data_IF_862227153349
#
_entry.id   IF_862227153349
#
_cell.length_a   1.000
_cell.length_b   1.000
_cell.length_c   1.000
_cell.angle_alpha   90.00
_cell.angle_beta   90.00
_cell.angle_gamma   90.00
#
_symmetry.space_group_name_H-M   'P 1'
#
loop_
_entity.id
_entity.type
_entity.pdbx_description
1 polymer ?
#
# COMPACT_ATOMS: atom_id res chain seq x y z
N UNK A 1 -7.07 -10.55 -48.94
CA UNK A 1 -6.41 -8.90 -49.43
C UNK A 1 -6.17 -8.06 -48.27
N UNK A 2 -5.10 -7.83 -48.42
CA UNK A 2 -4.07 -7.13 -48.13
C UNK A 2 -4.37 -5.73 -47.27
N UNK A 3 -3.99 -5.51 -45.98
CA UNK A 3 -4.00 -4.01 -45.22
C UNK A 3 -2.55 -3.33 -45.83
N UNK A 4 -2.98 -2.19 -46.04
CA UNK A 4 -2.23 -0.96 -46.56
C UNK A 4 -1.41 -0.89 -45.47
N UNK A 5 0.05 -0.65 -45.48
CA UNK A 5 0.87 0.15 -44.54
C UNK A 5 1.00 1.36 -45.03
N UNK A 6 0.40 2.50 -44.11
CA UNK A 6 1.08 3.92 -44.52
C UNK A 6 2.21 4.14 -44.08
N UNK A 7 3.30 4.94 -44.77
CA UNK A 7 4.92 5.25 -43.90
C UNK A 7 4.43 6.69 -43.92
N UNK A 8 4.91 7.26 -42.71
CA UNK A 8 4.98 8.72 -42.51
C UNK A 8 6.25 9.26 -43.57
N UNK A 9 6.34 10.45 -44.01
CA UNK A 9 7.52 10.85 -44.47
C UNK A 9 8.11 12.16 -44.05
N UNK A 10 9.40 11.75 -44.33
CA UNK A 10 10.09 13.04 -43.21
C UNK A 10 10.48 14.12 -44.01
N UNK A 11 10.04 14.63 -43.44
CA UNK A 11 9.77 16.55 -43.77
C UNK A 11 11.47 17.54 -43.22
N UNK A 12 12.43 17.52 -44.14
CA UNK A 12 13.96 18.06 -44.12
C UNK A 12 13.69 19.50 -44.07
N UNK A 13 13.87 20.20 -42.80
CA UNK A 13 13.85 21.66 -42.92
C UNK A 13 15.92 21.98 -42.84
N UNK A 14 15.91 22.22 -44.05
CA UNK A 14 16.89 23.77 -44.34
C UNK A 14 17.27 24.42 -43.52
N UNK A 15 18.39 24.65 -43.36
CA UNK A 15 18.94 26.14 -42.62
C UNK A 15 19.18 27.04 -43.76
N UNK A 16 18.75 28.07 -43.19
CA UNK A 16 19.46 29.73 -43.98
C UNK A 16 20.06 30.65 -43.43
N UNK A 17 21.24 30.40 -44.03
CA UNK A 17 21.62 32.34 -43.22
C UNK A 17 21.26 33.54 -43.33
N UNK A 18 21.63 34.29 -42.66
CA UNK A 18 21.24 36.10 -43.10
C UNK A 18 22.27 36.65 -41.77
N UNK A 19 22.57 37.05 -42.25
CA UNK A 19 23.75 38.05 -41.80
C UNK A 19 23.21 39.51 -41.73
N UNK A 20 23.44 40.39 -41.26
CA UNK A 20 22.94 41.63 -40.98
C UNK A 20 23.43 42.18 -39.66
N UNK A 21 24.09 43.24 -39.93
CA UNK A 21 24.72 43.98 -38.46
C UNK A 21 24.12 44.99 -38.64
N UNK A 22 24.16 46.09 -37.12
CA UNK A 22 24.28 47.09 -36.84
C UNK A 22 24.48 47.63 -35.75
N UNK A 23 25.54 48.60 -35.24
CA UNK A 23 26.35 48.64 -33.96
C UNK A 23 25.17 50.15 -33.27
N UNK A 24 25.12 50.29 -32.35
CA UNK A 24 24.71 51.33 -31.61
C UNK A 24 25.62 51.48 -30.38
N UNK A 25 25.76 52.67 -29.59
CA UNK A 25 27.18 53.30 -29.24
C UNK A 25 26.90 52.99 -27.73
N UNK A 26 27.41 52.60 -26.69
CA UNK A 26 28.11 52.24 -25.03
C UNK A 26 27.93 54.26 -24.82
N UNK A 27 27.47 54.24 -23.39
CA UNK A 27 27.84 55.34 -22.91
C UNK A 27 28.23 54.37 -21.21
N UNK A 28 29.71 54.99 -21.25
CA UNK A 28 30.78 55.06 -19.93
C UNK A 28 29.83 55.60 -18.31
N UNK A 29 29.92 55.10 -17.62
CA UNK A 29 28.88 55.03 -16.41
C UNK A 29 29.91 54.71 -15.39
N UNK A 30 30.31 55.06 -14.62
CA UNK A 30 31.10 54.73 -13.59
C UNK A 30 29.81 54.84 -12.28
N UNK A 31 29.10 53.97 -11.83
CA UNK A 31 27.87 53.93 -10.66
C UNK A 31 28.22 52.78 -9.87
N UNK A 32 28.18 52.96 -8.74
CA UNK A 32 28.48 52.06 -7.79
C UNK A 32 27.43 50.88 -7.95
N UNK A 33 28.46 49.61 -7.84
CA UNK A 33 27.67 48.75 -7.30
C UNK A 33 26.95 48.29 -6.43
N UNK A 34 26.05 48.99 -6.10
CA UNK A 34 24.51 48.09 -4.79
C UNK A 34 25.07 46.81 -4.91
N UNK A 35 25.21 45.91 -4.06
CA UNK A 35 24.98 44.83 -4.23
C UNK A 35 23.28 44.55 -3.90
N UNK A 36 23.02 44.49 -5.05
CA UNK A 36 21.58 43.82 -5.22
C UNK A 36 21.81 42.38 -4.52
N UNK A 37 21.53 42.13 -3.57
CA UNK A 37 21.24 40.53 -2.93
C UNK A 37 19.96 40.37 -3.48
N UNK A 38 20.28 39.37 -3.98
CA UNK A 38 18.90 38.36 -5.25
C UNK A 38 18.60 37.75 -4.40
N UNK A 39 17.33 38.53 -3.46
CA UNK A 39 15.77 38.12 -3.41
C UNK A 39 15.82 36.24 -4.20
N UNK A 40 16.86 35.49 -3.74
CA UNK A 40 16.25 34.21 -4.13
C UNK A 40 14.83 33.63 -3.46
N UNK A 41 13.75 34.18 -4.75
CA UNK A 41 12.44 33.65 -4.73
C UNK A 41 12.30 32.52 -4.09
N UNK A 42 12.61 31.82 -2.68
CA UNK A 42 12.39 30.95 -2.42
C UNK A 42 11.71 30.19 -3.01
N UNK A 43 12.21 28.53 -3.71
CA UNK A 43 11.32 27.29 -4.54
C UNK A 43 10.79 26.83 -3.39
N UNK A 44 9.28 27.24 -3.23
CA UNK A 44 8.32 26.18 -2.48
C UNK A 44 8.87 24.58 -1.96
N UNK A 45 8.84 24.35 -1.17
CA UNK A 45 9.54 22.80 -1.59
C UNK A 45 8.24 22.01 -2.21
N UNK A 46 8.56 20.99 -3.25
CA UNK A 46 7.53 20.22 -3.95
C UNK A 46 7.05 18.89 -2.99
N UNK A 47 5.73 18.37 -3.26
CA UNK A 47 5.56 16.83 -2.77
C UNK A 47 6.09 16.32 -3.93
N UNK A 48 7.04 15.27 -3.91
CA UNK A 48 8.00 14.32 -4.34
C UNK A 48 6.97 13.14 -4.37
N UNK A 49 6.61 11.82 -5.02
CA UNK A 49 5.88 10.62 -4.86
C UNK A 49 6.72 9.68 -5.56
N UNK A 50 7.24 8.90 -4.84
CA UNK A 50 8.36 7.95 -5.79
C UNK A 50 7.97 6.24 -5.36
N UNK A 51 7.35 6.12 -6.30
CA UNK A 51 7.57 4.53 -5.83
C UNK A 51 8.35 4.05 -6.24
N UNK A 52 8.67 2.70 -5.45
CA UNK A 52 9.96 2.14 -4.87
C UNK A 52 9.23 0.14 -5.57
N UNK A 53 8.05 0.46 -5.75
CA UNK A 53 7.70 -1.04 -5.99
C UNK A 53 6.52 -1.35 -5.80
N UNK A 54 6.05 -1.85 -6.66
CA UNK A 54 4.22 -1.97 -6.71
C UNK A 54 3.82 -1.37 -7.82
N UNK A 55 4.49 -1.03 -9.12
CA UNK A 55 4.42 -0.46 -10.50
C UNK A 55 4.82 -1.42 -11.61
N UNK A 56 4.07 -1.82 -12.35
CA UNK A 56 3.92 -2.22 -13.58
C UNK A 56 4.25 -4.02 -13.02
N UNK A 57 3.84 -4.45 -11.64
CA UNK A 57 3.98 -5.61 -11.19
C UNK A 57 2.87 -5.76 -9.89
N UNK A 58 2.99 -7.08 -9.46
CA UNK A 58 2.01 -7.57 -8.36
C UNK A 58 3.26 -7.93 -7.14
N UNK A 59 2.98 -7.55 -6.44
CA UNK A 59 3.78 -6.90 -5.13
C UNK A 59 4.92 -6.32 -4.73
N UNK A 60 5.50 -6.42 -3.71
CA UNK A 60 6.45 -5.05 -3.49
C UNK A 60 6.40 -3.65 -3.40
N UNK A 61 4.98 -3.34 -2.70
CA UNK A 61 4.13 -2.12 -2.69
C UNK A 61 5.04 -1.63 -1.88
N UNK A 62 5.54 -0.18 -2.31
CA UNK A 62 6.24 0.92 -1.35
C UNK A 62 6.22 2.34 -2.17
N UNK A 63 5.65 3.19 -1.63
CA UNK A 63 5.60 4.88 -2.07
C UNK A 63 6.45 5.59 -0.99
N UNK A 64 6.86 6.40 -1.35
CA UNK A 64 7.96 7.46 -0.56
C UNK A 64 7.39 8.88 -1.39
N UNK A 65 6.74 9.17 -0.07
CA UNK A 65 6.18 10.76 -0.07
C UNK A 65 7.29 11.75 0.81
N UNK A 66 8.02 12.74 -0.15
CA UNK A 66 8.78 13.73 0.54
C UNK A 66 8.55 14.94 0.16
N UNK A 67 8.51 15.68 1.37
CA UNK A 67 8.39 17.38 1.14
C UNK A 67 9.24 17.97 2.17
N UNK A 68 10.21 19.05 1.53
CA UNK A 68 11.41 19.56 2.19
C UNK A 68 12.05 18.47 2.70
N UNK A 69 12.13 18.40 4.19
CA UNK A 69 12.92 17.72 4.84
C UNK A 69 12.09 16.11 5.50
N UNK A 70 11.00 15.67 5.57
CA UNK A 70 10.23 14.95 6.02
C UNK A 70 9.63 14.04 5.06
N UNK A 71 9.66 13.14 5.33
CA UNK A 71 9.38 11.57 4.56
C UNK A 71 8.62 10.74 5.17
N UNK A 72 7.54 10.36 4.21
CA UNK A 72 6.35 9.50 5.04
C UNK A 72 6.58 8.05 3.78
N UNK A 73 6.55 7.21 4.55
CA UNK A 73 6.72 5.88 3.56
C UNK A 73 4.92 5.01 3.59
N UNK A 74 4.46 5.02 2.45
CA UNK A 74 3.68 4.19 2.12
C UNK A 74 3.96 2.61 2.22
N UNK A 75 3.55 1.68 2.86
CA UNK A 75 3.94 0.26 3.14
C UNK A 75 5.66 -0.10 2.48
N UNK A 76 5.64 -1.27 3.11
CA UNK A 76 7.51 -2.08 2.61
C UNK A 76 7.10 -3.31 2.50
N UNK A 77 6.36 -4.07 0.94
CA UNK A 77 6.13 -5.16 0.65
C UNK A 77 6.95 -5.72 0.00
N UNK A 78 7.20 -7.26 0.15
CA UNK A 78 7.95 -8.22 -0.47
C UNK A 78 6.65 -8.67 -1.95
N UNK A 79 7.76 -9.03 -2.51
CA UNK A 79 7.12 -9.55 -4.19
C UNK A 79 8.32 -11.59 -4.08
N UNK A 80 7.14 -12.44 -4.15
CA UNK A 80 7.75 -13.40 -4.51
C UNK A 80 8.02 -13.58 -5.92
N UNK A 81 9.10 -14.59 -6.01
CA UNK A 81 10.40 -14.43 -7.31
C UNK A 81 9.00 -15.44 -8.17
N UNK A 82 9.53 -15.06 -9.67
CA UNK A 82 9.15 -15.76 -10.53
C UNK A 82 9.74 -17.42 -10.87
N UNK A 83 9.08 -18.02 -11.77
CA UNK A 83 9.72 -19.47 -11.66
C UNK A 83 11.30 -19.24 -12.65
N UNK A 84 11.71 -18.52 -13.04
CA UNK A 84 12.27 -18.68 -13.43
C UNK A 84 13.88 -17.92 -12.93
N UNK A 85 13.46 -17.72 -11.53
CA UNK A 85 14.16 -17.16 -10.75
C UNK A 85 14.98 -17.67 -9.33
N UNK A 86 16.08 -18.71 -9.90
CA UNK A 86 16.29 -19.94 -9.05
C UNK A 86 17.12 -19.36 -7.79
N UNK A 87 16.44 -19.86 -6.69
CA UNK A 87 17.46 -19.93 -5.49
C UNK A 87 16.93 -18.40 -4.80
N UNK A 88 16.03 -17.63 -4.85
CA UNK A 88 15.70 -16.44 -4.87
C UNK A 88 14.24 -16.81 -3.76
N UNK A 89 14.26 -16.75 -2.65
CA UNK A 89 13.13 -16.55 -1.75
C UNK A 89 12.21 -15.56 -1.76
N UNK A 90 12.61 -14.13 -2.15
CA UNK A 90 11.64 -13.01 -1.98
C UNK A 90 12.45 -12.06 -2.74
N UNK A 91 11.80 -10.95 -3.08
CA UNK A 91 12.03 -9.49 -3.66
C UNK A 91 11.74 -8.25 -2.85
N UNK A 92 12.72 -7.91 -2.83
CA UNK A 92 12.16 -6.07 -1.79
C UNK A 92 12.65 -5.12 -2.32
N UNK A 93 11.59 -3.84 -2.71
CA UNK A 93 11.90 -2.50 -2.79
C UNK A 93 13.63 -2.08 -2.43
N UNK A 94 14.25 -1.29 -3.59
CA UNK A 94 15.46 -0.43 -3.55
C UNK A 94 15.41 0.40 -3.14
N UNK A 95 15.87 0.67 -1.71
CA UNK A 95 15.76 1.92 -0.92
C UNK A 95 17.15 2.88 -0.90
N UNK A 96 17.71 2.56 -1.65
CA UNK A 96 19.24 3.37 -2.08
C UNK A 96 19.03 4.81 -2.43
N UNK A 97 17.91 5.45 -2.54
CA UNK A 97 17.53 6.98 -2.81
C UNK A 97 17.01 7.47 -1.30
N UNK A 98 16.76 7.01 -0.49
CA UNK A 98 16.90 7.29 0.87
C UNK A 98 18.32 7.19 1.95
N UNK A 99 19.51 6.94 1.24
CA UNK A 99 20.63 6.91 1.43
C UNK A 99 20.82 8.12 2.25
N UNK A 100 21.40 8.38 3.25
CA UNK A 100 21.54 9.43 4.15
C UNK A 100 20.75 10.51 4.83
N UNK A 101 19.23 9.99 4.21
CA UNK A 101 18.02 10.85 4.57
C UNK A 101 17.07 9.66 5.59
N UNK A 102 17.81 8.60 5.91
CA UNK A 102 17.01 7.97 7.14
C UNK A 102 16.38 8.78 8.81
N UNK A 103 17.31 9.40 8.62
CA UNK A 103 16.78 10.72 9.59
C UNK A 103 15.11 11.42 9.19
N UNK A 104 15.38 11.73 8.24
CA UNK A 104 13.74 12.48 7.41
C UNK A 104 12.93 11.45 7.52
N UNK A 105 12.90 10.46 7.41
CA UNK A 105 11.80 9.75 7.14
C UNK A 105 11.03 9.30 8.91
N UNK A 106 10.36 10.18 8.64
CA UNK A 106 9.24 10.58 10.05
C UNK A 106 8.21 9.60 10.60
N UNK A 107 7.65 8.66 9.56
CA UNK A 107 7.09 7.43 9.60
C UNK A 107 7.04 6.67 8.79
N UNK A 108 6.71 5.49 8.53
CA UNK A 108 6.24 4.58 7.90
C UNK A 108 4.64 3.92 8.25
N UNK A 109 3.82 4.31 7.07
CA UNK A 109 2.16 3.87 7.49
C UNK A 109 2.00 2.37 6.75
N UNK A 110 1.53 1.39 7.12
CA UNK A 110 0.94 0.12 7.10
C UNK A 110 -0.50 0.48 6.34
N UNK A 111 -0.96 0.35 5.22
CA UNK A 111 -2.40 0.19 4.98
C UNK A 111 -3.07 -1.08 5.13
N UNK A 112 -2.36 -2.42 5.02
CA UNK A 112 -3.15 -3.33 5.67
C UNK A 112 -1.79 -4.47 5.43
N UNK A 113 -2.44 -5.88 6.31
CA UNK A 113 -1.47 -6.36 6.47
C UNK A 113 -0.65 -7.73 5.85
N UNK A 114 -1.01 -7.24 4.56
CA UNK A 114 -0.83 -8.78 3.62
C UNK A 114 0.97 -8.47 2.99
N UNK A 115 1.93 -9.85 2.94
CA UNK A 115 3.09 -9.77 2.38
C UNK A 115 3.62 -9.25 1.55
N UNK A 116 3.35 -8.60 0.56
CA UNK A 116 3.18 -7.47 -0.63
C UNK A 116 3.20 -5.91 0.07
N UNK A 117 2.81 -5.61 1.04
CA UNK A 117 2.52 -4.30 2.02
C UNK A 117 3.33 -4.64 2.96
N UNK A 118 3.43 -5.80 4.34
CA UNK A 118 4.50 -5.67 5.28
C UNK A 118 5.72 -6.10 5.17
N UNK A 119 5.80 -7.14 4.12
CA UNK A 119 6.80 -8.03 3.44
C UNK A 119 8.24 -7.80 3.88
N UNK A 120 8.68 -6.53 3.10
CA UNK A 120 9.84 -6.42 3.97
C UNK A 120 10.25 -5.66 4.81
N UNK A 121 9.29 -5.11 5.62
CA UNK A 121 9.39 -4.47 6.82
C UNK A 121 10.56 -4.69 7.98
N UNK A 122 11.14 -5.95 7.89
CA UNK A 122 12.02 -6.13 9.28
C UNK A 122 13.71 -5.73 7.84
N UNK A 123 13.78 -6.14 7.12
CA UNK A 123 15.07 -5.74 6.43
C UNK A 123 14.54 -4.49 6.21
N UNK A 124 13.64 -3.56 5.99
CA UNK A 124 13.57 -2.40 5.57
C UNK A 124 14.19 -1.38 6.43
N UNK A 125 13.09 -1.46 8.16
CA UNK A 125 13.08 -1.21 8.74
C UNK A 125 14.45 -0.48 9.56
N UNK A 126 14.92 -1.90 9.38
CA UNK A 126 16.28 -1.98 10.22
C UNK A 126 17.89 -0.70 9.41
N UNK A 127 17.26 -0.67 8.08
CA UNK A 127 18.20 -0.33 7.25
C UNK A 127 18.13 1.31 7.85
N UNK A 128 16.44 1.94 7.57
CA UNK A 128 16.12 2.74 7.87
C UNK A 128 16.30 3.72 9.34
N UNK A 129 16.57 2.68 10.35
CA UNK A 129 17.10 3.21 11.57
C UNK A 129 16.14 2.84 12.27
N UNK A 130 14.90 2.26 12.25
CA UNK A 130 13.78 2.09 12.49
C UNK A 130 13.15 3.27 12.86
N UNK A 131 12.63 3.78 12.10
CA UNK A 131 11.04 5.11 12.32
C UNK A 131 10.11 4.81 12.58
N UNK A 132 9.38 5.51 13.10
CA UNK A 132 7.74 5.25 13.71
C UNK A 132 7.32 4.60 12.65
N UNK A 133 6.56 3.13 13.26
CA UNK A 133 5.67 2.83 12.12
C UNK A 133 4.09 2.46 12.69
N UNK A 134 3.30 3.20 11.96
CA UNK A 134 1.56 3.71 12.35
C UNK A 134 0.64 2.82 11.73
N UNK A 135 -0.34 1.79 11.81
CA UNK A 135 -0.99 1.24 11.71
C UNK A 135 -2.13 0.67 12.37
N UNK A 136 -3.25 0.01 11.97
CA UNK A 136 -3.83 -0.73 12.65
C UNK A 136 -4.12 -1.59 13.75
N UNK A 137 -4.35 -2.08 14.85
CA UNK A 137 -4.04 -3.33 15.50
C UNK A 137 -3.38 -5.11 14.73
N UNK A 138 -4.39 -5.13 14.26
CA UNK A 138 -3.94 -6.33 13.24
C UNK A 138 -2.29 -6.54 12.74
N UNK A 139 -2.12 -5.27 11.55
CA UNK A 139 -1.24 -4.56 10.77
C UNK A 139 0.04 -4.99 11.54
N UNK A 140 -0.34 -4.07 12.84
CA UNK A 140 0.68 -3.72 13.54
C UNK A 140 1.18 -4.88 14.53
N UNK A 141 0.54 -5.86 14.90
CA UNK A 141 0.66 -7.21 15.48
C UNK A 141 1.52 -7.97 14.70
N UNK A 142 0.62 -8.30 13.11
CA UNK A 142 1.72 -8.89 11.84
C UNK A 142 3.01 -8.36 11.58
N UNK A 143 3.35 -7.55 11.66
CA UNK A 143 4.44 -6.61 11.44
C UNK A 143 5.36 -6.80 13.03
N UNK A 144 4.38 -7.03 13.86
CA UNK A 144 5.68 -7.36 15.11
C UNK A 144 6.35 -8.82 15.19
N UNK A 145 4.91 -9.40 14.59
CA UNK A 145 5.55 -10.51 14.47
C UNK A 145 6.64 -11.66 13.53
N UNK A 146 6.19 -10.78 11.94
CA UNK A 146 7.29 -10.83 11.12
C UNK A 146 8.87 -10.69 11.84
N UNK A 147 8.82 -9.42 12.70
CA UNK A 147 9.97 -8.82 12.78
C UNK A 147 10.85 -10.15 13.72
N UNK A 148 9.82 -10.55 14.86
CA UNK A 148 10.31 -11.61 15.80
C UNK A 148 11.18 -12.99 14.57
N UNK A 149 10.04 -13.32 13.91
CA UNK A 149 10.45 -14.30 12.84
C UNK A 149 11.86 -14.32 11.90
N UNK A 150 12.23 -12.96 11.87
CA UNK A 150 13.71 -12.59 11.15
C UNK A 150 14.37 -12.52 12.30
N UNK A 151 14.03 -11.86 13.18
CA UNK A 151 15.52 -11.57 14.02
C UNK A 151 14.54 -11.71 16.00
N UNK A 152 15.05 -12.73 16.43
CA UNK A 152 14.54 -12.80 18.07
C UNK A 152 14.37 -11.67 18.71
N UNK A 153 13.59 -10.57 19.20
CA UNK A 153 13.68 -9.86 20.30
C UNK A 153 13.66 -8.47 19.48
N UNK A 154 13.76 -7.99 18.28
CA UNK A 154 13.81 -6.55 17.58
C UNK A 154 12.71 -6.24 17.62
N UNK A 155 11.39 -6.98 17.67
CA UNK A 155 10.40 -6.39 17.87
C UNK A 155 10.40 -4.93 18.84
N UNK A 156 11.18 -5.36 19.57
CA UNK A 156 11.06 -4.11 20.73
C UNK A 156 11.65 -2.97 20.26
N UNK A 157 12.40 -2.91 18.87
CA UNK A 157 13.26 -1.82 18.36
C UNK A 157 12.12 -1.37 17.80
N UNK A 158 11.12 -1.58 17.77
CA UNK A 158 9.67 -1.08 16.96
C UNK A 158 9.39 0.10 17.85
N UNK A 159 9.01 1.57 16.88
CA UNK A 159 8.26 2.44 17.99
C UNK A 159 7.18 2.22 16.69
N UNK A 160 5.94 2.13 17.63
CA UNK A 160 4.64 2.24 17.03
C UNK A 160 3.74 3.07 17.43
N UNK A 161 2.80 3.80 16.55
CA UNK A 161 1.49 4.25 16.98
C UNK A 161 0.32 3.54 16.38
N UNK A 162 -0.67 3.57 16.64
CA UNK A 162 -1.97 3.09 16.51
C UNK A 162 -2.77 3.71 16.01
N UNK A 163 -3.23 3.13 15.14
CA UNK A 163 -4.66 3.88 14.44
C UNK A 163 -5.86 3.14 15.69
N UNK A 164 -6.18 3.94 16.58
CA UNK A 164 -7.36 3.47 17.54
C UNK A 164 -8.36 3.67 16.16
N UNK A 165 -9.09 4.83 15.71
CA UNK A 165 -10.10 5.18 15.11
C UNK A 165 -10.05 5.80 13.87
N UNK A 166 -10.39 6.09 12.88
CA UNK A 166 -10.90 6.24 11.49
C UNK A 166 -11.12 7.95 12.08
N UNK A 167 -11.12 8.84 12.92
CA UNK A 167 -10.98 10.17 12.95
C UNK A 167 -9.89 10.46 13.47
N UNK A 168 -8.66 9.06 13.81
CA UNK A 168 -7.66 9.52 13.86
C UNK A 168 -6.36 10.68 13.28
N UNK A 169 -5.28 11.92 13.68
CA UNK A 169 -4.77 12.44 12.85
C UNK A 169 -3.76 12.42 13.17
N UNK A 170 -2.65 12.01 12.38
CA UNK A 170 -0.85 12.35 12.51
C UNK A 170 -0.60 13.54 12.03
N UNK A 171 0.27 13.83 12.57
CA UNK A 171 1.42 15.04 11.89
C UNK A 171 2.92 14.30 12.10
N UNK A 172 3.57 14.22 10.79
CA UNK A 172 4.92 13.81 10.72
C UNK A 172 5.53 14.80 9.87
N UNK A 173 6.00 15.88 10.55
CA UNK A 173 6.84 17.32 10.05
C UNK A 173 5.79 17.80 9.40
N UNK A 174 5.83 17.90 8.34
CA UNK A 174 4.51 18.64 7.29
C UNK A 174 3.65 18.24 6.72
N UNK A 175 3.75 16.59 6.82
CA UNK A 175 2.67 15.89 6.34
C UNK A 175 1.51 15.77 7.42
N UNK A 176 0.32 15.81 7.36
CA UNK A 176 -0.97 15.64 8.02
C UNK A 176 -1.74 14.51 7.26
N UNK A 177 -2.00 13.06 8.16
CA UNK A 177 -2.24 12.15 7.60
C UNK A 177 -3.35 12.06 8.84
N UNK A 178 -4.20 10.90 7.51
CA UNK A 178 -5.52 10.91 7.92
C UNK A 178 -6.19 9.63 7.32
N UNK A 179 -7.04 9.03 7.91
CA UNK A 179 -7.40 7.53 7.51
C UNK A 179 -8.68 7.15 7.40
N UNK A 180 -9.39 6.55 6.32
CA UNK A 180 -10.58 5.95 5.91
C UNK A 180 -10.89 4.72 5.84
N UNK A 181 -11.81 4.05 6.01
CA UNK A 181 -12.34 2.63 6.52
C UNK A 181 -12.48 2.05 5.11
N UNK A 182 -11.22 0.74 4.44
CA UNK A 182 -11.32 0.19 3.16
C UNK A 182 -11.64 -1.19 3.57
N UNK A 183 -12.51 -1.59 2.36
CA UNK A 183 -13.05 -2.81 2.31
C UNK A 183 -11.95 -3.78 1.81
N UNK A 184 -11.40 -5.00 1.97
CA UNK A 184 -10.28 -6.08 1.34
C UNK A 184 -10.48 -6.94 2.34
N UNK A 185 -9.67 -8.07 1.32
CA UNK A 185 -9.62 -9.35 1.76
C UNK A 185 -9.18 -9.61 3.35
N UNK A 186 -8.51 -8.57 3.90
CA UNK A 186 -7.98 -8.69 5.27
C UNK A 186 -8.78 -7.57 6.25
N UNK A 187 -8.76 -7.77 7.71
CA UNK A 187 -9.36 -6.97 8.25
C UNK A 187 -7.99 -5.24 8.64
N UNK A 188 -9.03 -5.01 8.88
CA UNK A 188 -8.15 -4.16 9.53
C UNK A 188 -7.38 -2.87 8.69
N UNK A 189 -7.82 -3.11 6.80
CA UNK A 189 -7.35 -2.45 6.05
C UNK A 189 -7.98 -0.71 6.13
N UNK A 190 -7.32 -0.11 5.79
CA UNK A 190 -7.32 1.66 6.05
C UNK A 190 -6.89 2.34 4.99
N UNK A 191 -7.17 3.14 4.51
CA UNK A 191 -7.01 3.89 3.33
C UNK A 191 -6.12 5.04 3.79
N UNK A 192 -5.43 5.54 3.26
CA UNK A 192 -4.44 6.60 3.68
C UNK A 192 -5.11 8.23 2.99
N UNK A 193 -4.82 9.09 3.96
CA UNK A 193 -4.96 10.75 3.31
C UNK A 193 -3.91 11.52 3.69
N UNK A 194 -2.98 11.91 2.76
CA UNK A 194 -1.33 12.76 2.96
C UNK A 194 -1.81 14.21 2.41
N UNK A 195 -1.68 15.05 3.35
CA UNK A 195 -1.69 16.58 3.22
C UNK A 195 -0.53 17.21 3.54
N UNK A 196 -0.10 17.97 2.39
CA UNK A 196 1.23 18.85 2.70
C UNK A 196 0.50 19.75 1.78
N UNK A 197 1.73 21.20 2.32
CA UNK A 197 0.94 22.59 1.70
C UNK A 197 0.83 22.65 0.48
N UNK A 198 2.00 21.62 -0.10
CA UNK A 198 1.85 21.68 -1.89
C UNK A 198 0.79 21.29 -2.46
N UNK A 199 -0.48 20.17 -1.58
CA UNK A 199 -0.87 19.55 -1.86
C UNK A 199 -1.86 18.30 -1.21
N UNK A 200 -2.21 17.39 -1.60
CA UNK A 200 -3.06 16.13 -0.89
C UNK A 200 -3.23 15.05 -1.76
N UNK A 201 -2.94 13.70 -1.12
CA UNK A 201 -2.97 12.71 -1.89
C UNK A 201 -3.83 11.66 -1.09
N UNK A 202 -4.61 10.66 -1.59
CA UNK A 202 -5.94 9.70 -1.64
C UNK A 202 -5.37 8.44 -1.94
N UNK A 203 -4.99 7.88 -1.27
CA UNK A 203 -4.63 6.26 -1.55
C UNK A 203 -5.24 5.52 -0.23
N UNK A 204 -6.21 4.77 -1.07
CA UNK A 204 -6.90 3.43 -0.29
C UNK A 204 -6.39 2.62 0.03
N UNK A 205 -5.06 1.93 -1.02
CA UNK A 205 -4.16 0.93 -0.57
C UNK A 205 -5.11 -0.33 -1.42
N UNK A 206 -5.03 -1.68 -1.04
CA UNK A 206 -5.66 -2.54 -1.52
C UNK A 206 -7.22 -2.55 -1.50
N UNK A 207 -7.99 -2.24 -2.16
CA UNK A 207 -9.31 -2.16 -1.78
C UNK A 207 -10.35 -2.79 -2.75
N UNK A 208 -12.26 -3.29 -2.22
CA UNK A 208 -12.87 -4.08 -2.95
C UNK A 208 -14.08 -3.23 -2.86
N UNK A 209 -14.85 -3.38 -3.65
CA UNK A 209 -16.22 -2.58 -3.48
C UNK A 209 -17.43 -4.18 -3.33
N UNK A 210 -17.38 -4.56 -2.89
CA UNK A 210 -18.46 -5.22 -2.41
C UNK A 210 -19.76 -4.65 -1.93
N UNK A 211 -21.01 -5.32 -2.75
CA UNK A 211 -22.52 -5.04 -2.52
C UNK A 211 -23.11 -6.21 -1.66
N UNK A 212 -24.01 -5.50 -0.72
CA UNK A 212 -24.96 -6.44 -0.30
C UNK A 212 -26.07 -7.13 -1.33
N UNK A 213 -25.89 -8.45 -1.31
CA UNK A 213 -26.73 -9.30 -2.37
C UNK A 213 -28.31 -8.91 -2.67
N UNK A 214 -28.80 -8.56 -1.28
CA UNK A 214 -29.91 -8.22 -1.11
C UNK A 214 -30.56 -6.87 -1.30
N UNK A 215 -29.99 -5.54 -1.05
CA UNK A 215 -30.26 -4.44 -0.85
C UNK A 215 -29.60 -3.71 -2.03
N UNK A 216 -28.62 -4.02 -2.91
CA UNK A 216 -27.15 -3.80 -3.40
C UNK A 216 -26.45 -2.21 -2.79
N UNK A 217 -26.61 -2.20 -1.59
CA UNK A 217 -25.95 -1.25 -1.06
C UNK A 217 -24.53 -1.73 -1.27
N UNK A 218 -23.37 -0.62 -1.24
CA UNK A 218 -21.99 -0.84 -0.83
C UNK A 218 -21.99 -1.44 0.90
N UNK A 219 -20.79 -2.36 1.16
CA UNK A 219 -21.02 -2.73 2.13
C UNK A 219 -20.24 -1.79 2.60
N UNK A 220 -19.15 -0.95 2.29
CA UNK A 220 -18.51 0.09 2.72
C UNK A 220 -18.80 1.63 2.36
N UNK A 221 -19.55 2.32 3.10
CA UNK A 221 -20.12 3.53 2.39
C UNK A 221 -18.87 4.78 2.69
N UNK A 222 -18.02 5.12 1.21
CA UNK A 222 -17.29 6.01 0.80
C UNK A 222 -17.84 7.66 0.44
N UNK A 223 -18.86 7.75 0.49
CA UNK A 223 -19.83 8.82 1.00
C UNK A 223 -19.37 9.70 1.61
N UNK A 224 -18.88 9.70 2.98
CA UNK A 224 -17.94 10.23 4.42
C UNK A 224 -16.64 11.03 3.36
N UNK A 225 -16.12 10.68 2.23
CA UNK A 225 -15.29 11.08 1.29
C UNK A 225 -15.47 12.25 0.85
N UNK A 226 -16.94 12.53 0.74
CA UNK A 226 -17.26 14.03 -0.37
C UNK A 226 -16.76 15.54 0.81
N UNK A 227 -16.86 14.73 2.09
CA UNK A 227 -16.43 15.94 3.38
C UNK A 227 -15.03 16.01 3.06
N UNK A 228 -14.32 15.24 2.99
CA UNK A 228 -12.71 15.15 2.68
C UNK A 228 -12.32 16.44 1.69
N UNK A 229 -10.84 17.27 2.32
CA UNK A 229 -10.41 18.17 0.55
C UNK A 229 -10.35 17.44 -0.39
N UNK A 230 -10.79 17.41 -1.67
CA UNK A 230 -10.58 17.47 -2.47
C UNK A 230 -9.01 17.20 -3.09
N UNK A 231 -8.54 15.87 -3.22
CA UNK A 231 -7.04 15.36 -3.68
C UNK A 231 -6.50 16.03 -4.78
N UNK A 232 -5.37 16.73 -4.33
CA UNK A 232 -4.44 17.08 -5.69
C UNK A 232 -4.37 15.90 -6.44
N UNK A 233 -4.27 14.65 -5.88
CA UNK A 233 -3.52 13.52 -6.20
C UNK A 233 -4.77 12.63 -5.54
N UNK A 234 -5.03 11.56 -6.74
CA UNK A 234 -6.11 9.89 -6.64
C UNK A 234 -5.18 9.28 -6.94
N UNK A 235 -4.61 7.87 -6.09
CA UNK A 235 -3.58 7.37 -6.16
C UNK A 235 -4.04 5.43 -6.17
N UNK A 236 -4.72 4.82 -7.35
CA UNK A 236 -5.66 4.03 -7.27
C UNK A 236 -4.67 2.84 -7.45
N UNK A 237 -5.04 1.30 -6.94
CA UNK A 237 -4.70 0.10 -7.44
C UNK A 237 -5.78 -0.09 -8.56
N UNK A 238 -4.42 -1.16 -9.21
CA UNK A 238 -5.06 -1.36 -10.51
C UNK A 238 -5.21 -2.75 -10.93
N UNK A 239 -4.87 -3.27 -9.97
CA UNK A 239 -4.72 -5.19 -10.03
C UNK A 239 -6.31 -5.56 -11.10
N UNK A 240 -7.16 -5.14 -10.93
CA UNK A 240 -8.58 -5.73 -11.16
C UNK A 240 -9.21 -4.83 -11.92
N UNK A 241 -8.28 -3.64 -12.68
CA UNK A 241 -8.81 -2.44 -13.77
C UNK A 241 -9.14 -2.88 -14.52
N UNK A 242 -8.81 -3.95 -15.45
CA UNK A 242 -9.14 -4.54 -16.46
C UNK A 242 -10.18 -6.14 -16.85
N UNK A 243 -10.66 -6.24 -15.19
CA UNK A 243 -11.76 -7.00 -15.40
C UNK A 243 -13.06 -6.60 -14.92
N UNK A 244 -13.65 -6.86 -16.47
CA UNK A 244 -15.32 -6.23 -16.37
C UNK A 244 -16.27 -7.55 -15.99
N UNK A 245 -15.71 -8.45 -15.40
CA UNK A 245 -16.60 -9.78 -15.17
C UNK A 245 -17.37 -9.55 -13.98
N UNK A 246 -18.23 -9.64 -13.96
CA UNK A 246 -19.33 -9.78 -12.29
C UNK A 246 -18.64 -10.72 -11.48
N UNK A 247 -18.01 -10.13 -10.38
CA UNK A 247 -17.35 -10.73 -9.15
C UNK A 247 -18.68 -11.82 -8.33
N UNK A 248 -18.16 -12.67 -7.80
CA UNK A 248 -19.31 -13.31 -6.83
C UNK A 248 -18.92 -12.38 -5.55
N UNK A 249 -19.94 -12.64 -4.89
CA UNK A 249 -19.92 -12.10 -3.69
C UNK A 249 -19.78 -12.81 -2.33
N UNK A 250 -19.35 -12.45 -1.53
CA UNK A 250 -19.19 -13.28 -0.36
C UNK A 250 -19.99 -14.09 0.36
N UNK A 251 -21.15 -13.95 0.12
CA UNK A 251 -22.22 -14.41 0.60
C UNK A 251 -22.37 -15.53 -0.16
N UNK A 252 -22.21 -15.46 -1.72
CA UNK A 252 -22.61 -16.70 -2.56
C UNK A 252 -21.22 -17.58 -2.05
N UNK A 253 -19.89 -17.33 -1.63
CA UNK A 253 -18.35 -17.98 -1.41
C UNK A 253 -18.86 -18.34 0.04
N UNK A 254 -19.41 -18.02 0.88
CA UNK A 254 -19.96 -18.85 1.70
C UNK A 254 -20.81 -19.71 1.99
N UNK A 255 -22.27 -19.64 1.18
CA UNK A 255 -23.16 -20.73 1.14
C UNK A 255 -22.77 -21.66 -0.35
N UNK A 256 -21.31 -21.55 -0.93
CA UNK A 256 -20.96 -22.61 -1.68
C UNK A 256 -19.62 -23.49 -0.86
N UNK A 257 -19.03 -22.72 0.11
CA UNK A 257 -18.08 -23.26 0.65
C UNK A 257 -18.68 -24.12 2.02
N UNK A 258 -19.83 -23.68 2.74
CA UNK A 258 -21.05 -24.44 3.32
C UNK A 258 -21.48 -25.73 2.36
N UNK A 259 -21.63 -25.83 1.54
CA UNK A 259 -22.01 -26.65 0.44
C UNK A 259 -21.27 -27.73 0.33
N UNK A 260 -20.01 -27.19 -0.31
CA UNK A 260 -19.11 -27.89 -0.09
C UNK A 260 -18.38 -28.85 1.15
N UNK A 261 -18.76 -28.33 1.92
CA UNK A 261 -18.10 -28.96 3.14
C UNK A 261 -19.26 -30.09 3.80
N UNK A 262 -20.26 -29.70 3.18
CA UNK A 262 -21.46 -30.64 3.49
C UNK A 262 -21.81 -31.72 3.00
N UNK A 263 -21.33 -31.63 1.56
CA UNK A 263 -21.70 -33.21 0.78
C UNK A 263 -20.27 -34.11 0.58
N UNK A 264 -19.15 -33.06 1.12
CA UNK A 264 -17.89 -34.29 1.32
C UNK A 264 -18.17 -35.15 2.03
N UNK A 265 -18.22 -36.24 1.54
CA UNK A 265 -18.26 -37.64 2.22
C UNK A 265 -16.79 -38.05 2.87
N UNK A 266 -15.78 -37.53 3.02
CA UNK A 266 -14.87 -37.94 3.73
C UNK A 266 -14.32 -36.85 4.23
N UNK A 267 -12.85 -37.19 4.62
CA UNK A 267 -11.62 -35.69 4.85
C UNK A 267 -11.88 -34.66 3.72
N UNK A 268 -11.41 -33.33 3.76
CA UNK A 268 -11.67 -31.94 2.96
C UNK A 268 -10.56 -31.40 3.30
N UNK A 269 -9.86 -31.53 2.59
CA UNK A 269 -8.38 -30.04 2.38
C UNK A 269 -8.53 -29.35 1.88
N UNK A 270 -8.42 -28.07 2.13
CA UNK A 270 -8.64 -26.72 1.77
C UNK A 270 -7.40 -25.99 1.73
N UNK A 271 -7.09 -25.87 0.54
CA UNK A 271 -5.61 -24.68 0.02
C UNK A 271 -6.19 -23.42 0.06
N UNK A 272 -5.51 -22.45 0.97
CA UNK A 272 -6.00 -21.19 1.18
C UNK A 272 -4.87 -20.67 1.91
N UNK A 273 -4.71 -19.02 1.05
CA UNK A 273 -3.92 -17.89 1.91
C UNK A 273 -4.24 -18.18 3.19
N UNK A 274 -2.89 -17.68 4.25
CA UNK A 274 -2.78 -18.16 5.30
C UNK A 274 -3.65 -16.36 5.40
N UNK A 275 -2.98 -14.85 5.00
CA UNK A 275 -3.78 -14.37 5.36
C UNK A 275 -5.09 -13.52 5.43
N UNK A 276 -6.12 -14.70 4.20
CA UNK A 276 -7.15 -14.69 3.91
C UNK A 276 -8.00 -15.19 5.19
N UNK A 277 -7.54 -13.75 6.68
CA UNK A 277 -8.08 -14.55 7.51
C UNK A 277 -9.47 -14.49 8.17
N UNK A 278 -10.75 -13.99 7.46
CA UNK A 278 -12.09 -13.95 7.14
C UNK A 278 -12.51 -15.24 6.11
N UNK A 279 -11.75 -15.36 5.28
CA UNK A 279 -12.11 -16.81 5.18
C UNK A 279 -12.10 -18.19 6.18
N UNK A 280 -10.75 -17.95 6.55
CA UNK A 280 -10.19 -19.62 7.20
C UNK A 280 -11.33 -19.21 8.42
N UNK A 281 -11.88 -18.31 8.70
CA UNK A 281 -13.14 -17.70 10.01
C UNK A 281 -14.52 -18.70 9.52
N UNK A 282 -14.77 -18.69 7.97
CA UNK A 282 -15.65 -18.78 7.14
C UNK A 282 -15.99 -20.35 7.22
N UNK A 283 -14.41 -21.21 6.91
CA UNK A 283 -14.40 -22.30 7.02
C UNK A 283 -15.18 -22.58 8.59
N UNK A 284 -14.27 -22.03 9.41
CA UNK A 284 -13.98 -22.41 10.85
C UNK A 284 -16.06 -22.66 11.53
N UNK A 285 -16.89 -21.67 10.79
CA UNK A 285 -17.74 -21.43 11.48
C UNK A 285 -18.69 -22.11 10.13
N UNK A 286 -18.33 -23.37 9.31
CA UNK A 286 -19.17 -23.86 8.84
C UNK A 286 -18.95 -25.32 9.13
N UNK A 287 -17.52 -25.28 9.66
CA UNK A 287 -17.45 -26.44 10.08
C UNK A 287 -18.20 -26.61 11.64
N UNK A 288 -18.65 -25.66 11.88
CA UNK A 288 -18.94 -26.08 13.64
C UNK A 288 -20.42 -25.95 13.30
N UNK A 289 -21.43 -25.43 12.05
CA UNK A 289 -22.41 -25.71 12.24
C UNK A 289 -23.00 -27.15 11.70
N UNK A 290 -21.78 -27.66 10.78
CA UNK A 290 -22.32 -29.36 10.56
C UNK A 290 -21.29 -29.70 11.58
N UNK A 291 -20.97 -29.47 12.33
CA UNK A 291 -20.52 -30.51 13.42
C UNK A 291 -19.15 -31.72 13.28
N UNK A 292 -18.56 -29.83 12.75
CA UNK A 292 -17.24 -31.08 11.72
C UNK A 292 -16.00 -30.50 12.55
N UNK A 293 -14.98 -30.80 12.72
CA UNK A 293 -13.28 -30.25 13.19
C UNK A 293 -12.77 -29.89 12.07
N UNK A 294 -11.53 -28.72 12.73
CA UNK A 294 -10.45 -28.21 11.76
C UNK A 294 -9.58 -28.31 12.10
N UNK A 295 -8.35 -29.09 11.71
CA UNK A 295 -7.03 -28.82 11.52
C UNK A 295 -6.32 -27.64 11.03
N UNK A 296 -5.46 -26.74 11.28
CA UNK A 296 -5.20 -26.15 11.27
C UNK A 296 -3.86 -26.46 10.52
N UNK A 297 -3.13 -26.30 9.34
CA UNK A 297 -1.34 -26.57 8.75
C UNK A 297 -1.50 -25.63 8.21
N UNK A 298 0.44 -25.46 8.45
CA UNK A 298 0.71 -24.53 8.28
C UNK A 298 1.37 -22.98 9.47
N UNK A 299 2.95 -22.90 9.78
CA UNK A 299 3.48 -22.01 10.70
C UNK A 299 2.32 -20.89 10.99
N UNK A 300 2.61 -19.58 9.59
CA UNK A 300 2.00 -18.55 9.26
C UNK A 300 0.20 -18.50 9.52
N UNK A 301 -0.21 -19.23 9.11
CA UNK A 301 -1.73 -19.47 9.25
C UNK A 301 -2.28 -20.13 10.64
N UNK A 302 -1.30 -20.72 11.54
CA UNK A 302 -1.77 -20.70 13.04
C UNK A 302 -1.58 -19.67 13.62
N UNK A 303 -0.46 -18.73 13.32
CA UNK A 303 0.08 -17.87 13.57
C UNK A 303 -1.18 -16.85 13.25
N UNK A 304 -1.76 -16.52 12.24
CA UNK A 304 -2.26 -15.01 11.51
C UNK A 304 -3.41 -15.77 12.52
N UNK A 305 -4.54 -16.78 12.54
CA UNK A 305 -5.24 -17.18 13.38
C UNK A 305 -5.59 -16.91 14.61
N UNK A 306 -4.51 -17.17 15.71
CA UNK A 306 -4.28 -17.56 16.84
C UNK A 306 -3.89 -15.59 17.08
N UNK A 307 -3.32 -14.16 16.72
CA UNK A 307 -3.92 -13.32 16.30
C UNK A 307 -4.84 -12.49 16.37
N UNK A 308 -5.34 -13.20 15.33
CA UNK A 308 -6.99 -12.66 15.41
C UNK A 308 -7.75 -13.26 15.88
N UNK A 309 -7.62 -14.24 16.77
CA UNK A 309 -8.45 -14.46 17.71
C UNK A 309 -8.33 -14.01 19.01
N UNK A 310 -6.65 -12.95 19.29
CA UNK A 310 -6.66 -12.63 20.29
C UNK A 310 -7.25 -10.88 20.34
N UNK A 311 -7.50 -10.26 19.21
CA UNK A 311 -8.19 -9.17 18.85
C UNK A 311 -9.48 -9.70 18.71
N UNK A 312 -9.98 -11.07 18.96
CA UNK A 312 -11.71 -10.96 18.72
C UNK A 312 -12.26 -11.41 17.05
N UNK A 313 -11.65 -11.04 16.02
CA UNK A 313 -11.86 -11.22 14.64
C UNK A 313 -12.34 -12.85 14.75
N UNK A 314 -11.40 -14.05 15.09
CA UNK A 314 -12.36 -14.82 14.59
C UNK A 314 -12.59 -15.43 16.60
N UNK A 315 -13.74 -16.16 16.37
CA UNK A 315 -14.47 -16.89 17.33
C UNK A 315 -14.52 -18.21 17.07
N UNK A 316 -14.25 -19.27 17.83
CA UNK A 316 -14.06 -20.50 17.51
C UNK A 316 -14.64 -21.17 19.33
N UNK A 317 -15.71 -22.31 18.55
CA UNK A 317 -16.04 -22.76 19.59
C UNK A 317 -15.10 -23.62 20.83
N UNK A 318 -14.79 -24.14 21.75
CA UNK A 318 -14.40 -24.85 22.47
C UNK A 318 -14.38 -26.48 21.68
N UNK A 319 -12.77 -27.07 20.94
CA UNK A 319 -12.24 -28.65 20.43
C UNK A 319 -13.38 -28.24 19.16
N UNK A 320 -13.67 -27.13 19.03
CA UNK A 320 -13.84 -26.80 16.94
C UNK A 320 -12.13 -27.25 16.42
N UNK A 321 -11.04 -26.35 16.83
CA UNK A 321 -10.14 -26.48 16.67
C UNK A 321 -9.43 -27.83 17.27
N UNK A 322 -8.80 -28.33 16.72
CA UNK A 322 -7.87 -29.83 16.89
C UNK A 322 -6.67 -29.86 16.22
#
# INVERSE_FOLDING_TARGET
MTPTQLKPAKRRLRRSFGRGGRATPRPSGRGQKASLSSVTAGKHPKLKIIPLGGMEEVGKNMTVFEYGNDIVILDMGLKFPEEDQHGIDYIIPNISCLKGKEKNVRAVIFSHGHLDHIGASPILLARLGYPTIVGRPLTLAMVKHRQEDYEPKSSNRLKTITIKSLSDRFSFGAFRVAFFQIEHSIMDAVGVILETPAGSVIHPGDWTLERDARSGNPIVDYRHLARVKRPSILMLESLGAIDVRKSGTQDEMKKNLETLIRTASGRIIIGTFASQIERIGWIIQAAERLNKKVALDGYSMKMNIEIATTFGYIKARKGTLI
#
